data_IF_516800049857
#
_entry.id   IF_516800049857
#
_cell.length_a   1.000
_cell.length_b   1.000
_cell.length_c   1.000
_cell.angle_alpha   90.00
_cell.angle_beta   90.00
_cell.angle_gamma   90.00
#
_symmetry.space_group_name_H-M   'P 1'
#
loop_
_entity.id
_entity.type
_entity.pdbx_description
1 polymer ?
#
# COMPACT_ATOMS: atom_id res chain seq x y z
N UNK A 1 -12.52 6.87 -19.11
CA UNK A 1 -12.65 6.02 -17.87
C UNK A 1 -11.61 5.76 -17.04
N UNK A 2 -10.35 4.80 -17.27
CA UNK A 2 -9.29 4.98 -16.80
C UNK A 2 -8.55 5.44 -16.16
N UNK A 3 -8.76 6.65 -17.07
CA UNK A 3 -7.76 7.67 -16.57
C UNK A 3 -8.56 8.66 -15.33
N UNK A 4 -9.44 8.57 -14.96
CA UNK A 4 -9.52 9.36 -13.85
C UNK A 4 -9.69 8.53 -12.27
N UNK A 5 -9.48 6.97 -12.56
CA UNK A 5 -9.38 6.12 -11.06
C UNK A 5 -7.15 6.22 -11.42
N UNK A 6 -6.62 5.83 -12.47
CA UNK A 6 -5.77 6.07 -12.49
C UNK A 6 -4.48 7.17 -12.39
N UNK A 7 -5.07 7.70 -12.87
CA UNK A 7 -4.15 9.51 -12.22
C UNK A 7 -3.73 9.97 -11.01
N UNK A 8 -5.52 10.22 -10.75
CA UNK A 8 -5.26 10.47 -9.47
C UNK A 8 -4.68 9.45 -8.31
N UNK A 9 -4.74 7.71 -8.59
CA UNK A 9 -3.96 7.18 -8.17
C UNK A 9 -2.70 7.21 -7.88
N UNK A 10 -1.81 7.41 -9.27
CA UNK A 10 -0.58 7.36 -9.83
C UNK A 10 0.11 8.58 -8.41
N UNK A 11 -0.83 9.92 -8.67
CA UNK A 11 -0.23 11.10 -7.87
C UNK A 11 -0.38 10.74 -6.61
N UNK A 12 -1.26 9.63 -5.71
CA UNK A 12 -1.30 9.83 -4.48
C UNK A 12 -0.10 8.67 -4.21
N UNK A 13 0.00 7.61 -5.14
CA UNK A 13 1.05 6.97 -4.56
C UNK A 13 2.71 7.37 -4.65
N UNK A 14 2.43 8.53 -5.59
CA UNK A 14 4.07 9.19 -5.22
C UNK A 14 4.34 9.93 -4.80
N UNK A 15 3.23 10.43 -3.86
CA UNK A 15 3.07 11.58 -2.62
C UNK A 15 2.98 10.42 -1.28
N UNK A 16 2.76 9.56 -1.52
CA UNK A 16 2.94 8.28 -0.52
C UNK A 16 4.49 8.20 -0.27
N UNK A 17 4.70 7.93 -1.37
CA UNK A 17 6.50 7.29 -1.32
C UNK A 17 7.35 8.49 -1.26
N UNK A 18 7.27 9.54 -1.54
CA UNK A 18 7.75 10.61 -1.35
C UNK A 18 7.84 10.79 -0.04
N UNK A 19 6.42 10.77 1.01
CA UNK A 19 6.52 11.22 2.40
C UNK A 19 6.26 10.06 3.64
N UNK A 20 6.84 8.70 2.40
CA UNK A 20 7.29 7.65 3.91
C UNK A 20 8.87 7.60 3.63
N UNK A 21 9.48 7.97 2.37
CA UNK A 21 11.05 8.28 2.44
C UNK A 21 11.57 9.38 3.17
N UNK A 22 10.96 10.29 3.18
CA UNK A 22 11.30 11.67 4.21
C UNK A 22 11.14 11.67 5.29
N UNK A 23 9.65 11.22 5.71
CA UNK A 23 9.41 10.98 7.14
C UNK A 23 8.66 10.24 8.07
N UNK A 24 8.67 8.72 6.97
CA UNK A 24 8.36 7.36 7.48
C UNK A 24 7.08 7.57 7.78
N UNK A 25 6.17 8.10 7.33
CA UNK A 25 4.80 8.28 7.92
C UNK A 25 3.88 8.33 6.70
N UNK A 26 2.95 7.89 6.30
CA UNK A 26 1.73 8.22 5.66
C UNK A 26 0.84 9.06 5.92
N UNK A 27 0.35 9.98 5.54
CA UNK A 27 -0.43 11.16 6.49
C UNK A 27 -1.67 10.93 5.74
N UNK A 28 -2.79 10.64 7.02
CA UNK A 28 -4.14 10.56 6.87
C UNK A 28 -5.02 11.06 5.93
N UNK A 29 -4.31 13.04 5.50
CA UNK A 29 -5.46 13.77 5.17
C UNK A 29 -4.67 13.56 3.34
N UNK A 30 -4.07 12.22 3.41
CA UNK A 30 -3.80 11.80 1.75
C UNK A 30 -4.40 10.19 1.50
N UNK A 31 -4.53 9.80 2.41
CA UNK A 31 -5.08 8.58 2.22
C UNK A 31 -6.98 8.43 2.03
N UNK A 32 -7.23 9.43 3.27
CA UNK A 32 -8.95 9.37 3.84
C UNK A 32 -9.40 10.08 2.56
N UNK A 33 -8.88 11.65 2.18
CA UNK A 33 -9.74 11.91 0.44
C UNK A 33 -9.30 10.98 -0.55
N UNK A 34 -8.17 10.71 -0.77
CA UNK A 34 -8.07 9.37 -1.85
C UNK A 34 -9.22 8.18 -1.51
N UNK A 35 -9.27 8.07 -0.44
CA UNK A 35 -10.10 6.25 -0.22
C UNK A 35 -11.47 7.35 -0.86
N UNK A 36 -12.06 8.46 -0.31
CA UNK A 36 -13.16 9.07 -0.18
C UNK A 36 -13.76 9.33 -1.89
N UNK A 37 -12.83 9.73 -2.39
CA UNK A 37 -12.63 10.20 -4.10
C UNK A 37 -12.80 8.66 -4.43
N UNK A 38 -12.28 7.72 -4.20
CA UNK A 38 -12.33 6.47 -5.26
C UNK A 38 -13.71 5.69 -5.08
N UNK A 39 -14.20 6.07 -3.71
CA UNK A 39 -15.73 5.60 -3.31
C UNK A 39 -16.50 6.41 -4.40
N UNK A 40 -16.34 7.39 -4.07
CA UNK A 40 -17.07 8.54 -4.85
C UNK A 40 -17.52 8.47 -6.18
N UNK A 41 -16.07 8.55 -6.62
CA UNK A 41 -16.28 8.11 -8.71
C UNK A 41 -16.56 6.95 -8.84
N UNK A 42 -16.09 5.45 -8.45
CA UNK A 42 -17.37 4.51 -8.57
C UNK A 42 -18.56 4.53 -8.45
N UNK A 43 -18.75 5.28 -7.55
CA UNK A 43 -20.56 5.41 -7.01
C UNK A 43 -20.97 6.19 -8.15
N UNK A 44 -20.30 6.93 -8.71
CA UNK A 44 -20.98 8.13 -10.08
C UNK A 44 -20.80 7.00 -11.34
N UNK A 45 -19.64 6.63 -11.65
CA UNK A 45 -19.30 6.32 -12.82
C UNK A 45 -19.60 4.61 -12.77
N UNK A 46 -19.97 3.75 -11.91
CA UNK A 46 -20.44 2.94 -11.61
C UNK A 46 -19.26 1.32 -12.12
N UNK A 47 -17.91 1.70 -12.37
CA UNK A 47 -17.35 0.85 -13.71
C UNK A 47 -17.08 -0.54 -12.49
N UNK A 48 -16.60 -0.34 -11.12
CA UNK A 48 -16.35 -1.03 -10.35
C UNK A 48 -17.15 -2.03 -9.50
N UNK A 49 -18.85 -1.16 -9.14
CA UNK A 49 -19.86 -1.64 -8.28
C UNK A 49 -18.95 -1.61 -6.94
N UNK A 50 -20.32 -0.51 -6.38
CA UNK A 50 -19.89 -0.25 -4.89
C UNK A 50 -19.41 -1.37 -3.91
N UNK A 51 -20.42 -2.53 -4.16
CA UNK A 51 -19.77 -3.60 -3.51
C UNK A 51 -18.52 -4.20 -3.70
N UNK A 52 -17.46 -4.05 -4.72
CA UNK A 52 -16.46 -4.29 -5.19
C UNK A 52 -15.41 -3.34 -4.58
N UNK A 53 -15.98 -2.15 -4.27
CA UNK A 53 -14.76 -0.80 -4.39
C UNK A 53 -15.03 -0.53 -2.72
N UNK A 54 -16.27 -1.11 -2.18
CA UNK A 54 -16.33 -1.23 -0.31
C UNK A 54 -15.54 -2.75 0.18
N UNK A 55 -15.82 -3.64 -0.57
CA UNK A 55 -15.29 -4.98 -0.18
C UNK A 55 -13.88 -4.53 -0.12
N UNK A 56 -13.51 -4.00 -1.16
CA UNK A 56 -11.98 -4.10 -1.45
C UNK A 56 -11.38 -2.89 -0.49
N UNK A 57 -11.96 -1.73 -0.04
CA UNK A 57 -11.74 -1.24 0.89
C UNK A 57 -11.58 -1.54 2.29
N UNK A 58 -12.68 -2.37 2.60
CA UNK A 58 -12.77 -2.69 3.79
C UNK A 58 -11.69 -4.54 4.09
N UNK A 59 -11.55 -4.92 2.87
CA UNK A 59 -10.94 -6.45 2.99
C UNK A 59 -9.70 -5.87 2.89
N UNK A 60 -9.35 -5.32 2.16
CA UNK A 60 -7.78 -4.99 2.00
C UNK A 60 -7.43 -4.47 3.44
N UNK A 61 -8.24 -3.16 4.06
CA UNK A 61 -7.61 -2.36 5.35
C UNK A 61 -8.39 -3.48 6.35
N UNK A 62 -8.67 -4.12 6.57
CA UNK A 62 -8.98 -5.40 7.92
C UNK A 62 -8.13 -6.87 7.31
N UNK A 63 -7.72 -6.43 6.27
CA UNK A 63 -6.72 -8.04 6.14
C UNK A 63 -5.17 -7.11 6.77
N UNK A 64 -4.96 -6.27 6.21
CA UNK A 64 -4.15 -5.38 6.84
C UNK A 64 -4.14 -5.01 8.20
N UNK A 65 -5.00 -4.97 9.16
CA UNK A 65 -5.59 -4.34 10.18
C UNK A 65 -5.01 -6.22 11.26
N UNK A 66 -5.30 -6.82 10.98
CA UNK A 66 -4.99 -8.40 11.56
C UNK A 66 -3.75 -8.74 11.10
N UNK A 67 -2.98 -8.51 10.15
CA UNK A 67 -1.65 -8.51 10.06
C UNK A 67 -0.81 -7.70 11.02
N UNK A 68 -1.43 -6.46 11.22
CA UNK A 68 -0.82 -5.34 11.89
C UNK A 68 -0.61 -5.82 13.54
N UNK A 69 -2.21 -6.58 13.70
CA UNK A 69 -2.25 -6.82 15.29
C UNK A 69 -1.28 -7.94 15.47
N UNK A 70 -1.55 -9.13 14.34
CA UNK A 70 -0.42 -10.60 14.50
C UNK A 70 0.92 -10.19 14.50
N UNK A 71 1.31 -8.87 13.60
CA UNK A 71 2.84 -8.75 14.25
C UNK A 71 3.21 -7.39 15.09
N UNK A 72 2.08 -7.69 15.88
CA UNK A 72 2.29 -6.80 17.04
C UNK A 72 2.69 -5.32 16.80
N UNK A 73 2.09 -4.65 15.41
CA UNK A 73 2.41 -3.41 14.98
C UNK A 73 3.23 -3.41 14.27
N UNK A 74 4.10 -4.24 13.88
CA UNK A 74 5.00 -4.07 13.01
C UNK A 74 4.85 -3.55 11.40
N UNK A 75 3.55 -4.01 10.90
CA UNK A 75 2.60 -3.06 9.84
C UNK A 75 2.17 -1.59 10.48
N UNK A 76 2.54 -0.76 9.51
CA UNK A 76 2.12 0.76 10.08
C UNK A 76 1.01 1.14 9.87
N UNK A 77 0.46 1.63 10.62
CA UNK A 77 -1.29 2.23 10.54
C UNK A 77 -1.51 2.85 9.20
N UNK A 78 0.21 3.61 8.38
CA UNK A 78 -0.38 4.31 7.57
C UNK A 78 -0.43 3.33 6.46
N UNK A 79 0.15 2.38 6.23
CA UNK A 79 0.16 1.34 5.14
C UNK A 79 -1.16 0.65 5.15
N UNK A 80 -1.75 0.42 6.07
CA UNK A 80 -3.85 -0.13 6.19
C UNK A 80 -4.20 0.83 5.59
N UNK A 81 -4.04 2.13 6.21
CA UNK A 81 -4.90 2.82 5.31
C UNK A 81 -4.66 3.19 3.63
N UNK A 82 -3.26 3.20 3.35
CA UNK A 82 -3.35 3.08 1.84
C UNK A 82 -3.05 1.48 1.12
N UNK A 83 -3.53 0.66 1.94
CA UNK A 83 -3.92 -0.85 1.13
C UNK A 83 -5.52 -0.50 1.07
N UNK A 84 -6.17 0.35 2.07
CA UNK A 84 -7.64 0.35 2.28
C UNK A 84 -8.12 1.36 0.68
N UNK A 85 -7.30 1.97 0.65
CA UNK A 85 -7.40 3.00 -0.57
C UNK A 85 -7.25 2.63 -1.72
N UNK A 86 -6.05 1.76 -1.67
CA UNK A 86 -5.78 0.92 -3.12
C UNK A 86 -7.00 0.25 -3.24
N UNK A 87 -7.67 -0.65 -2.55
CA UNK A 87 -8.18 -1.38 -2.62
C UNK A 87 -9.72 -0.72 -3.27
N UNK A 88 -10.07 0.21 -2.73
CA UNK A 88 -11.30 1.07 -3.05
C UNK A 88 -10.90 1.41 -4.60
N UNK A 89 -9.71 1.67 -5.08
CA UNK A 89 -9.68 1.98 -6.49
C UNK A 89 -9.54 1.10 -7.26
N UNK A 90 -8.89 0.27 -6.99
CA UNK A 90 -8.99 -1.06 -8.34
C UNK A 90 -9.64 -2.60 -7.73
N UNK A 91 -10.37 -2.55 -6.46
CA UNK A 91 -11.39 -3.62 -5.99
C UNK A 91 -10.34 -4.44 -5.40
N UNK A 92 -10.93 -5.33 -4.27
CA UNK A 92 -10.48 -6.28 -3.79
C UNK A 92 -9.65 -7.54 -4.30
N UNK A 93 -9.51 -8.10 -5.82
CA UNK A 93 -9.06 -8.85 -6.30
C UNK A 93 -8.16 -8.70 -6.57
N UNK A 94 -7.31 -7.33 -7.48
CA UNK A 94 -6.54 -6.81 -7.63
C UNK A 94 -5.43 -6.12 -6.58
N UNK A 95 -6.71 -5.40 -5.78
CA UNK A 95 -5.67 -4.95 -4.39
C UNK A 95 -5.55 -6.08 -3.86
N UNK A 96 -5.74 -7.45 -3.69
CA UNK A 96 -5.09 -8.47 -2.96
C UNK A 96 -3.86 -8.90 -3.79
N UNK A 97 -3.98 -9.02 -4.85
CA UNK A 97 -2.09 -9.05 -5.63
C UNK A 97 -2.09 -8.56 -5.21
N UNK A 98 -1.46 -7.22 -5.46
CA UNK A 98 -0.81 -5.76 -5.01
C UNK A 98 -0.61 -6.59 -3.28
N UNK A 99 -1.06 -6.46 -2.42
CA UNK A 99 -0.94 -6.70 -0.84
C UNK A 99 0.65 -7.77 -1.18
N UNK A 100 -0.30 -9.12 -1.93
CA UNK A 100 0.85 -10.35 -1.66
C UNK A 100 2.24 -9.98 -2.50
N UNK A 101 2.00 -9.47 -3.56
CA UNK A 101 3.20 -8.79 -4.25
C UNK A 101 4.01 -7.51 -3.71
N UNK A 102 3.36 -6.85 -2.88
CA UNK A 102 4.80 -6.14 -1.87
C UNK A 102 4.59 -6.92 -0.72
N UNK A 103 4.36 -7.32 -0.25
CA UNK A 103 5.14 -8.72 0.79
C UNK A 103 6.26 -9.70 0.05
N UNK A 104 6.13 -9.68 -1.29
CA UNK A 104 6.82 -10.98 -1.89
C UNK A 104 8.09 -9.85 -1.88
N UNK A 105 7.93 -8.96 -2.74
CA UNK A 105 9.37 -8.14 -2.94
C UNK A 105 9.62 -7.32 -1.52
N UNK A 106 9.23 -7.00 -0.96
CA UNK A 106 9.71 -6.41 0.22
C UNK A 106 10.26 -7.76 1.12
N UNK A 107 10.02 -8.54 0.98
CA UNK A 107 10.78 -9.82 1.76
C UNK A 107 11.98 -10.23 0.67
N UNK A 108 12.16 -10.20 -0.76
CA UNK A 108 13.47 -10.25 -1.73
C UNK A 108 14.12 -9.04 -0.86
N UNK A 109 13.92 -8.08 -0.56
CA UNK A 109 14.71 -7.03 -0.43
C UNK A 109 15.25 -7.20 1.09
N UNK A 110 14.61 -7.46 1.89
CA UNK A 110 15.02 -7.71 3.03
C UNK A 110 16.04 -8.57 3.71
N UNK A 111 15.45 -9.60 3.14
CA UNK A 111 16.24 -10.88 3.28
C UNK A 111 17.77 -10.57 3.07
N UNK A 112 18.14 -10.22 1.64
CA UNK A 112 19.64 -9.99 1.79
C UNK A 112 20.23 -9.09 2.81
N UNK A 113 19.72 -7.61 2.83
CA UNK A 113 19.83 -6.91 3.60
C UNK A 113 19.87 -7.34 5.41
N UNK A 114 19.10 -8.57 5.69
CA UNK A 114 19.25 -8.81 7.07
C UNK A 114 20.37 -9.61 6.94
N UNK A 115 20.84 -11.07 5.62
CA UNK A 115 21.72 -11.86 5.74
C UNK A 115 23.22 -10.65 5.99
N UNK A 116 23.55 -9.33 4.62
CA UNK A 116 24.36 -8.93 5.28
C UNK A 116 24.58 -8.26 6.33
N UNK A 117 23.73 -7.75 7.13
CA UNK A 117 24.03 -7.18 8.63
C UNK A 117 24.04 -8.23 9.74
N UNK A 118 24.11 -8.93 9.26
CA UNK A 118 24.20 -10.56 10.20
C UNK A 118 25.44 -10.88 9.97
N UNK A 119 26.54 -11.02 8.94
CA UNK A 119 27.33 -11.25 8.26
C UNK A 119 28.13 -10.05 8.79
N UNK A 120 28.20 -8.84 9.03
CA UNK A 120 29.23 -7.63 9.15
C UNK A 120 29.00 -7.40 10.87
N UNK A 121 29.68 -8.26 11.84
CA UNK A 121 29.59 -7.94 13.46
C UNK A 121 30.00 -6.94 13.59
N UNK A 122 29.96 -5.37 12.77
CA UNK A 122 30.21 -3.87 12.83
C UNK A 122 29.05 -3.26 13.44
N UNK A 123 28.42 -2.85 14.79
CA UNK A 123 28.09 -1.18 14.68
C UNK A 123 27.48 -0.74 13.96
N UNK A 124 26.92 -1.30 12.82
CA UNK A 124 25.92 -0.93 11.79
C UNK A 124 24.44 -0.28 12.36
N UNK A 125 24.15 1.04 12.70
CA UNK A 125 22.49 0.65 12.64
C UNK A 125 21.70 -0.07 12.36
N UNK A 126 21.02 -0.81 13.19
CA UNK A 126 19.70 -1.72 12.83
C UNK A 126 18.75 -0.93 12.25
N UNK A 127 18.77 -1.18 10.75
CA UNK A 127 17.67 -0.20 10.06
C UNK A 127 16.13 -0.90 10.81
N UNK A 128 15.42 -0.36 11.38
CA UNK A 128 14.98 -0.62 12.23
C UNK A 128 13.11 -0.45 11.37
N UNK A 129 13.49 -0.23 10.31
CA UNK A 129 12.24 -0.23 9.32
C UNK A 129 12.40 0.23 8.09
N UNK A 130 12.42 -0.65 7.48
CA UNK A 130 12.21 -0.41 5.90
C UNK A 130 11.20 0.91 5.45
N UNK A 131 11.09 1.24 4.29
CA UNK A 131 10.14 2.20 3.88
C UNK A 131 9.34 1.29 3.06
N UNK A 132 7.83 0.79 3.58
CA UNK A 132 7.21 0.23 2.39
C UNK A 132 6.49 0.70 1.53
N UNK A 133 5.52 2.21 1.40
CA UNK A 133 5.56 2.86 0.31
C UNK A 133 5.83 2.60 -1.23
N UNK A 134 7.16 2.61 -1.47
CA UNK A 134 7.90 2.04 -2.93
C UNK A 134 7.52 1.13 -3.18
N UNK A 135 7.26 -0.15 -1.90
CA UNK A 135 6.93 -1.80 -2.49
C UNK A 135 5.67 -1.63 -2.63
N UNK A 136 4.78 -1.09 -2.16
CA UNK A 136 3.28 -1.20 -2.50
C UNK A 136 3.07 -0.16 -4.08
N UNK A 137 3.69 1.08 -4.26
CA UNK A 137 3.41 1.28 -5.06
C UNK A 137 4.23 0.91 -6.11
N UNK A 138 5.50 0.22 -6.54
CA UNK A 138 5.61 -0.64 -7.32
C UNK A 138 4.69 -1.70 -7.99
N UNK A 139 4.33 -2.66 -6.56
CA UNK A 139 3.48 -3.82 -7.05
C UNK A 139 2.23 -3.13 -7.64
N UNK A 140 1.15 -2.18 -7.15
CA UNK A 140 0.04 -1.47 -7.55
C UNK A 140 0.39 -1.20 -9.04
N UNK A 141 1.77 -0.64 -9.23
CA UNK A 141 1.96 -0.24 -10.61
C UNK A 141 2.08 -2.10 -11.51
N UNK A 142 2.38 -2.63 -11.38
CA UNK A 142 2.72 -3.79 -12.14
C UNK A 142 1.53 -4.47 -12.73
N UNK A 143 0.96 -4.32 -11.78
CA UNK A 143 -0.46 -4.91 -11.63
C UNK A 143 -1.76 -4.54 -12.79
N UNK A 144 -1.39 -2.91 -12.61
CA UNK A 144 -2.32 -1.80 -13.39
C UNK A 144 -1.90 -1.71 -14.74
N UNK A 145 -0.49 -2.77 -15.22
CA UNK A 145 -0.14 -2.98 -16.48
C UNK A 145 0.73 -1.98 -17.31
N UNK A 146 1.41 -2.11 -16.70
CA UNK A 146 3.01 -1.45 -16.79
C UNK A 146 3.91 -2.97 -17.55
#
# INVERSE_FOLDING_TARGET
>A
MFIWVWLPLLVLLTVAVITDLRRRLIYDWLTLPGLLYFVGIHLFLGDLGLTQTLGGALGLGGICLLIAMASKGQLGGGDIKLFAMIGAAIGFTLGLQALMLTFILAACIAWPVLLLQKLKKSGAKRVDHLPMAPFIAVSTLILIGL
#
